data_IF_609521984318
#
_entry.id   IF_609521984318
#
_cell.length_a   1.000
_cell.length_b   1.000
_cell.length_c   1.000
_cell.angle_alpha   90.00
_cell.angle_beta   90.00
_cell.angle_gamma   90.00
#
_symmetry.space_group_name_H-M   'P 1'
#
loop_
_entity.id
_entity.type
_entity.pdbx_description
1 polymer ?
#
# COMPACT_ATOMS: atom_id res chain seq x y z
N UNK A 1 12.25 4.17 -5.19
CA UNK A 1 11.07 3.73 -5.56
C UNK A 1 10.42 4.69 -4.17
N UNK A 2 9.53 4.55 -3.85
CA UNK A 2 8.64 5.59 -3.24
C UNK A 2 7.56 4.59 -2.20
N UNK A 3 7.39 4.85 -1.43
CA UNK A 3 6.71 4.40 -0.35
C UNK A 3 5.74 4.36 0.37
N UNK A 4 4.27 4.52 0.25
CA UNK A 4 3.24 5.25 0.58
C UNK A 4 2.37 4.11 1.65
N UNK A 5 1.44 5.03 2.95
CA UNK A 5 1.22 4.53 3.37
C UNK A 5 -0.80 4.39 3.63
N UNK A 6 -1.52 3.18 3.99
CA UNK A 6 -3.06 3.23 3.62
C UNK A 6 -3.85 4.58 3.76
N UNK A 7 -3.94 5.08 2.72
CA UNK A 7 -5.12 5.84 2.20
C UNK A 7 -4.62 7.13 1.83
N UNK A 8 -3.47 7.85 1.56
CA UNK A 8 -3.26 9.59 1.00
C UNK A 8 -3.69 9.55 -0.28
N UNK A 9 -3.93 8.35 -1.36
CA UNK A 9 -3.79 9.13 -2.69
C UNK A 9 -4.33 7.67 -3.44
N UNK A 10 -5.33 8.26 -4.40
CA UNK A 10 -6.29 8.05 -5.49
C UNK A 10 -5.61 7.15 -6.54
N UNK A 11 -6.11 6.60 -7.30
CA UNK A 11 -5.90 5.22 -8.26
C UNK A 11 -5.26 6.21 -9.27
N UNK A 12 -6.08 7.53 -9.95
CA UNK A 12 -5.29 8.84 -10.73
C UNK A 12 -3.90 9.21 -10.27
N UNK A 13 -4.04 9.88 -9.16
CA UNK A 13 -2.27 9.71 -8.98
C UNK A 13 -1.62 8.71 -8.69
N UNK A 14 -1.83 7.56 -8.69
CA UNK A 14 -0.42 6.65 -8.74
C UNK A 14 -0.35 5.98 -10.73
N UNK A 15 -1.60 6.90 -11.22
CA UNK A 15 -1.52 6.76 -12.49
C UNK A 15 -0.55 7.31 -13.16
N UNK A 16 -0.67 8.68 -12.60
CA UNK A 16 0.04 9.62 -13.49
C UNK A 16 1.55 9.77 -12.76
N UNK A 17 1.90 9.16 -11.38
CA UNK A 17 3.17 9.69 -10.67
C UNK A 17 3.76 7.59 -11.36
N UNK A 18 3.46 6.94 -11.85
CA UNK A 18 3.58 5.68 -12.29
C UNK A 18 4.44 5.98 -14.23
N UNK A 19 4.45 6.95 -14.26
CA UNK A 19 4.74 7.66 -15.25
C UNK A 19 6.86 8.01 -15.09
N UNK A 20 6.70 8.70 -13.58
CA UNK A 20 8.00 9.38 -13.25
C UNK A 20 8.62 8.56 -12.39
N UNK A 21 8.02 7.85 -11.16
CA UNK A 21 8.81 6.70 -10.49
C UNK A 21 7.91 5.55 -10.33
N UNK A 22 8.68 4.73 -9.71
CA UNK A 22 8.17 3.80 -9.24
C UNK A 22 8.04 3.75 -8.01
N UNK A 23 6.94 3.22 -7.38
CA UNK A 23 6.32 2.98 -5.97
C UNK A 23 5.59 1.89 -5.37
N UNK A 24 5.31 1.88 -4.19
CA UNK A 24 4.70 1.06 -3.73
C UNK A 24 3.77 1.02 -2.70
N UNK A 25 3.02 0.78 -1.92
CA UNK A 25 1.77 0.98 -1.32
C UNK A 25 0.64 -0.08 -0.41
N UNK A 26 0.41 -0.06 0.36
CA UNK A 26 -0.40 -0.95 1.20
C UNK A 26 -1.86 -1.20 0.47
N UNK A 27 -2.38 -2.57 -0.06
CA UNK A 27 -3.36 -2.65 -0.96
C UNK A 27 -4.77 -2.33 -0.23
N UNK A 28 -4.99 -1.01 0.63
CA UNK A 28 -5.96 -0.99 1.85
C UNK A 28 -7.18 -1.57 0.74
N UNK A 29 -7.95 -1.45 0.09
CA UNK A 29 -9.34 -2.09 -0.02
C UNK A 29 -9.24 -3.72 -0.59
N UNK A 30 -8.12 -4.01 -0.51
CA UNK A 30 -7.95 -5.47 -1.22
C UNK A 30 -8.77 -6.53 0.40
N UNK A 31 -9.76 -6.76 0.24
CA UNK A 31 -10.40 -7.18 1.67
C UNK A 31 -9.70 -8.92 1.41
N UNK A 32 -10.22 -9.56 2.82
CA UNK A 32 -9.39 -11.26 3.00
C UNK A 32 -10.16 -12.25 2.12
N UNK A 33 -11.17 -11.94 1.42
CA UNK A 33 -11.79 -12.64 0.44
C UNK A 33 -10.83 -12.93 -0.88
N UNK A 34 -10.34 -11.60 -1.25
CA UNK A 34 -9.74 -11.91 -2.29
C UNK A 34 -8.27 -12.23 -2.08
N UNK A 35 -7.58 -11.87 -0.65
CA UNK A 35 -6.52 -12.20 -0.57
C UNK A 35 -6.42 -14.13 -0.25
N UNK A 36 -7.84 -14.62 0.39
CA UNK A 36 -7.77 -15.89 0.15
C UNK A 36 -8.04 -16.62 -0.96
N UNK A 37 -8.24 -16.06 -2.30
CA UNK A 37 -8.18 -16.91 -3.06
C UNK A 37 -6.34 -16.86 -3.75
N UNK A 38 -5.58 -16.59 -3.27
CA UNK A 38 -4.13 -16.55 -3.65
C UNK A 38 -3.64 -18.22 -3.14
N UNK A 39 -3.70 -19.02 -3.96
CA UNK A 39 -3.44 -20.26 -3.63
C UNK A 39 -1.75 -20.79 -3.02
N UNK A 40 -2.17 -21.71 -1.79
CA UNK A 40 -0.91 -21.64 -1.30
C UNK A 40 0.36 -21.96 -2.05
N UNK A 41 0.24 -22.37 -3.18
CA UNK A 41 1.32 -23.14 -3.95
C UNK A 41 2.24 -21.79 -4.93
N UNK A 42 0.97 -20.69 -4.76
CA UNK A 42 1.72 -19.38 -5.12
C UNK A 42 2.96 -18.93 -4.35
N UNK A 43 2.91 -18.73 -2.88
CA UNK A 43 4.08 -18.34 -2.01
C UNK A 43 5.45 -19.01 -2.01
N UNK A 44 5.92 -18.02 -3.21
CA UNK A 44 7.38 -18.65 -3.57
C UNK A 44 8.62 -18.57 -2.51
N UNK A 45 8.24 -17.57 -1.79
CA UNK A 45 9.92 -17.13 -1.11
C UNK A 45 9.21 -17.02 0.51
N UNK A 46 10.32 -17.16 1.15
CA UNK A 46 10.38 -17.24 2.78
C UNK A 46 10.90 -15.82 2.95
N UNK A 47 10.65 -15.16 3.67
CA UNK A 47 11.04 -13.68 4.52
C UNK A 47 11.49 -14.08 6.23
N UNK A 48 12.27 -13.42 6.49
CA UNK A 48 12.59 -13.01 8.08
C UNK A 48 12.21 -12.06 8.69
N UNK A 49 12.06 -11.62 9.24
CA UNK A 49 11.78 -9.68 9.89
C UNK A 49 11.40 -9.90 11.14
N UNK A 50 12.13 -9.26 12.39
CA UNK A 50 11.77 -9.21 13.64
C UNK A 50 11.75 -10.00 14.37
N UNK A 51 12.05 -11.58 13.98
CA UNK A 51 11.77 -12.36 14.74
C UNK A 51 10.55 -13.46 13.92
N UNK A 52 9.68 -12.95 12.95
CA UNK A 52 8.72 -13.21 12.51
C UNK A 52 9.04 -13.83 11.35
N UNK A 53 8.09 -14.64 10.89
CA UNK A 53 8.48 -15.71 9.52
C UNK A 53 7.22 -14.77 8.31
N UNK A 54 7.73 -14.40 7.08
CA UNK A 54 6.29 -14.47 6.32
C UNK A 54 6.72 -15.64 5.05
N UNK A 55 5.44 -15.75 4.31
CA UNK A 55 5.84 -16.11 2.75
C UNK A 55 5.43 -15.07 2.23
N UNK A 56 5.76 -14.81 0.71
CA UNK A 56 5.37 -13.73 -0.15
C UNK A 56 5.15 -14.78 -1.23
N UNK A 57 3.72 -14.27 -1.96
CA UNK A 57 3.36 -14.79 -3.11
C UNK A 57 3.10 -13.30 -4.47
N UNK A 58 3.32 -13.41 -5.41
CA UNK A 58 2.67 -12.88 -6.59
C UNK A 58 1.30 -12.85 -7.10
N UNK A 59 0.61 -11.52 -7.34
CA UNK A 59 -0.43 -11.32 -8.48
C UNK A 59 -0.27 -10.42 -9.27
N UNK A 60 -1.68 -10.21 -10.29
CA UNK A 60 -1.30 -8.97 -10.70
C UNK A 60 -2.87 -8.76 -10.57
N UNK A 61 -3.50 -7.54 -10.64
CA UNK A 61 -4.50 -7.08 -10.44
C UNK A 61 -4.53 -5.20 -11.21
N UNK A 62 -5.77 -5.30 -12.09
CA UNK A 62 -6.75 -4.15 -12.16
C UNK A 62 -7.28 -3.22 -11.39
N UNK A 63 -6.98 -1.88 -10.80
CA UNK A 63 -7.48 -1.36 -10.05
C UNK A 63 -8.29 -0.36 -10.39
N UNK A 64 -9.26 0.40 -10.05
CA UNK A 64 -9.97 1.20 -10.95
C UNK A 64 -10.96 1.93 -9.81
N UNK A 65 -10.64 3.64 -10.12
CA UNK A 65 -11.63 4.68 -8.67
C UNK A 65 -12.68 4.72 -9.58
N UNK A 66 -13.36 5.23 -8.71
CA UNK A 66 -15.33 5.08 -8.78
C UNK A 66 -15.63 6.23 -9.05
N UNK A 67 -16.87 6.48 -10.14
CA UNK A 67 -16.89 7.68 -11.35
C UNK A 67 -16.84 8.82 -9.83
N UNK A 68 -17.44 8.33 -8.46
CA UNK A 68 -17.78 9.31 -7.81
C UNK A 68 -16.40 10.10 -7.08
N UNK A 69 -15.41 9.23 -6.81
CA UNK A 69 -13.94 9.44 -7.03
C UNK A 69 -13.52 10.95 -7.85
N UNK A 70 -14.02 9.98 -9.05
CA UNK A 70 -13.48 11.08 -10.61
C UNK A 70 -13.80 11.81 -10.93
N UNK A 71 -15.32 11.81 -10.18
CA UNK A 71 -16.82 13.27 -10.06
C UNK A 71 -16.05 14.44 -9.29
N UNK A 72 -15.63 14.10 -7.87
CA UNK A 72 -15.00 15.11 -7.12
C UNK A 72 -13.73 15.82 -7.36
N UNK A 73 -12.98 15.08 -8.16
CA UNK A 73 -11.77 15.99 -8.95
C UNK A 73 -12.05 16.64 -10.32
N UNK A 74 -13.25 16.38 -10.60
CA UNK A 74 -13.51 17.20 -12.14
C UNK A 74 -13.61 16.83 -13.34
N UNK A 75 -13.38 15.01 -12.68
CA UNK A 75 -13.26 13.94 -14.43
C UNK A 75 -14.18 13.22 -14.06
N UNK A 76 -14.81 13.11 -15.92
CA UNK A 76 -15.79 12.35 -16.23
C UNK A 76 -15.61 10.93 -16.29
N UNK A 77 -14.23 10.60 -16.50
CA UNK A 77 -14.11 9.22 -16.52
C UNK A 77 -13.32 8.51 -15.43
N UNK A 78 -12.91 7.35 -15.25
CA UNK A 78 -12.97 6.88 -13.95
C UNK A 78 -11.38 6.23 -14.27
N UNK A 79 -10.64 6.52 -13.48
CA UNK A 79 -8.90 6.10 -13.76
C UNK A 79 -8.90 4.76 -13.73
N UNK A 80 -7.88 3.73 -14.36
CA UNK A 80 -7.39 2.57 -13.78
C UNK A 80 -6.28 1.93 -14.35
N UNK A 81 -5.80 1.24 -13.45
CA UNK A 81 -4.73 1.11 -13.98
C UNK A 81 -3.90 -0.67 -13.14
N UNK A 82 -2.95 -1.13 -14.19
CA UNK A 82 -2.57 -2.55 -13.84
C UNK A 82 -1.26 -2.49 -12.99
N UNK A 83 -1.40 -3.19 -11.64
CA UNK A 83 -0.51 -3.31 -10.31
C UNK A 83 -0.13 -4.46 -10.50
N UNK A 84 0.75 -4.63 -10.20
CA UNK A 84 1.58 -5.84 -9.45
C UNK A 84 1.19 -5.95 -7.98
N UNK A 85 0.63 -6.94 -7.58
CA UNK A 85 0.51 -7.33 -6.05
C UNK A 85 1.12 -8.09 -5.51
N UNK A 86 1.81 -7.92 -4.59
CA UNK A 86 3.09 -8.66 -3.59
C UNK A 86 1.88 -9.09 -2.38
N UNK A 87 1.80 -10.17 -1.97
CA UNK A 87 0.98 -10.52 -0.58
C UNK A 87 2.13 -11.14 0.52
N UNK A 88 1.68 -10.79 1.22
CA UNK A 88 2.73 -10.72 2.63
C UNK A 88 1.97 -12.29 3.61
N UNK A 89 2.22 -13.60 3.59
CA UNK A 89 1.41 -14.14 4.61
C UNK A 89 2.08 -14.01 5.63
N UNK A 90 1.84 -13.74 6.95
CA UNK A 90 2.61 -14.36 8.58
C UNK A 90 2.28 -16.13 8.56
N UNK A 91 3.40 -16.69 8.98
CA UNK A 91 3.32 -17.92 9.21
C UNK A 91 2.89 -18.52 10.49
N UNK A 92 2.98 -17.53 11.75
CA UNK A 92 2.20 -17.81 12.80
C UNK A 92 0.69 -17.67 12.82
N UNK A 93 0.12 -16.68 12.18
CA UNK A 93 -1.16 -16.03 12.20
C UNK A 93 -1.78 -16.79 11.31
N UNK A 94 -1.81 -16.67 10.15
CA UNK A 94 -1.88 -17.00 8.60
C UNK A 94 -2.65 -15.66 7.79
N UNK A 95 -2.35 -14.67 8.94
CA UNK A 95 -2.83 -13.60 7.78
C UNK A 95 -2.32 -13.11 6.97
N UNK A 96 -2.97 -12.12 6.03
CA UNK A 96 -2.37 -12.32 4.55
C UNK A 96 -2.57 -11.13 4.31
N UNK A 97 -1.45 -10.18 3.93
CA UNK A 97 -1.46 -8.56 3.18
C UNK A 97 -1.33 -8.10 1.91
N UNK A 98 -2.15 -7.14 1.64
CA UNK A 98 -1.63 -7.54 0.14
C UNK A 98 -0.76 -5.98 -0.35
N UNK A 99 0.37 -5.79 -0.96
CA UNK A 99 0.63 -4.71 -1.30
C UNK A 99 1.00 -4.04 -2.75
N UNK A 100 0.39 -3.30 -3.07
CA UNK A 100 0.38 -2.85 -4.58
C UNK A 100 2.01 -2.20 -5.37
N UNK A 101 2.57 -2.37 -6.43
CA UNK A 101 3.36 -1.61 -7.13
C UNK A 101 3.13 -1.34 -8.42
N UNK A 102 4.08 -0.17 -9.26
CA UNK A 102 3.87 -0.61 -10.58
C UNK A 102 5.85 -1.39 -11.00
N UNK A 103 6.42 -1.39 -9.82
CA UNK A 103 7.45 -2.11 -9.98
C UNK A 103 7.15 -3.72 -10.11
N UNK A 104 7.76 -3.84 -11.72
CA UNK A 104 8.05 -5.26 -12.61
C UNK A 104 9.40 -5.70 -12.57
N UNK A 105 10.10 -5.20 -12.25
CA UNK A 105 11.53 -5.50 -11.87
C UNK A 105 12.20 -5.96 -11.09
N UNK A 106 12.23 -5.50 -10.04
CA UNK A 106 12.15 -5.73 -8.29
C UNK A 106 12.26 -7.10 -8.04
N UNK A 107 13.04 -8.06 -7.13
CA UNK A 107 12.44 -9.19 -6.46
C UNK A 107 11.22 -8.57 -5.50
N UNK A 108 10.25 -9.94 -5.62
CA UNK A 108 9.45 -10.18 -4.74
C UNK A 108 10.16 -9.81 -2.96
N UNK A 109 11.10 -10.23 -2.74
CA UNK A 109 11.51 -9.98 -1.22
C UNK A 109 11.38 -8.42 -0.87
N UNK A 110 12.20 -7.63 -2.00
CA UNK A 110 12.79 -6.34 -2.02
C UNK A 110 11.22 -5.66 -1.72
N UNK A 111 10.17 -6.11 -2.61
CA UNK A 111 9.53 -5.30 -1.69
C UNK A 111 8.47 -5.44 -0.78
N UNK A 112 8.31 -6.82 -0.38
CA UNK A 112 8.12 -7.14 0.87
C UNK A 112 8.47 -6.48 2.43
N UNK A 113 10.04 -6.46 2.11
CA UNK A 113 11.01 -5.89 3.42
C UNK A 113 10.70 -4.10 3.25
N UNK A 114 10.80 -3.87 2.38
CA UNK A 114 10.25 -2.37 2.21
C UNK A 114 8.67 -2.07 3.02
N UNK A 115 8.13 -2.64 2.63
CA UNK A 115 6.52 -2.77 3.44
C UNK A 115 6.83 -3.22 4.67
N UNK A 116 7.30 -4.27 5.27
CA UNK A 116 7.63 -4.11 6.61
C UNK A 116 8.37 -3.25 7.52
N UNK A 117 9.52 -3.08 7.19
CA UNK A 117 10.73 -1.91 7.72
C UNK A 117 9.67 -0.90 8.07
N UNK A 118 8.52 -0.58 7.33
CA UNK A 118 7.30 0.74 7.51
C UNK A 118 6.40 0.42 8.54
N UNK A 119 6.12 -1.35 8.98
CA UNK A 119 5.17 -1.67 9.54
C UNK A 119 5.96 -1.76 10.81
N UNK A 120 7.05 -2.22 11.12
CA UNK A 120 7.67 -2.30 11.88
C UNK A 120 8.27 -1.20 12.89
N UNK A 121 9.34 -0.66 12.57
CA UNK A 121 9.81 1.06 13.49
C UNK A 121 8.53 2.18 13.29
N UNK A 122 8.17 2.39 12.26
CA UNK A 122 7.89 3.58 11.99
C UNK A 122 6.35 3.75 12.79
N UNK A 123 5.83 2.92 12.79
CA UNK A 123 4.40 3.07 12.95
C UNK A 123 4.88 2.92 14.60
N UNK A 124 5.31 2.77 15.64
CA UNK A 124 5.81 3.12 17.24
C UNK A 124 6.21 4.50 17.07
N UNK A 125 7.27 4.57 16.19
CA UNK A 125 7.92 6.37 16.18
C UNK A 125 7.06 7.18 15.87
N UNK A 126 5.67 6.88 14.69
CA UNK A 126 4.69 7.99 14.49
C UNK A 126 3.63 8.06 15.49
N UNK A 127 3.71 6.86 16.35
CA UNK A 127 2.70 7.03 17.53
C UNK A 127 3.79 7.80 18.61
N UNK A 128 4.74 7.87 18.82
CA UNK A 128 5.46 8.31 19.72
C UNK A 128 5.74 10.02 19.58
N UNK A 129 5.64 10.32 18.17
CA UNK A 129 5.66 11.37 17.94
C UNK A 129 4.27 12.37 18.03
N UNK A 130 3.50 11.58 17.90
CA UNK A 130 1.87 12.07 17.85
C UNK A 130 1.64 12.32 19.66
N UNK A 131 1.96 11.11 20.22
CA UNK A 131 1.49 11.42 21.79
C UNK A 131 2.74 12.59 22.30
N UNK A 132 3.74 12.50 21.83
CA UNK A 132 4.91 13.65 22.55
C UNK A 132 5.19 14.98 22.17
N UNK A 133 4.52 15.02 20.76
CA UNK A 133 4.61 16.26 20.33
C UNK A 133 3.06 17.19 19.55
N UNK A 134 2.16 16.24 19.31
CA UNK A 134 1.26 16.65 18.99
C UNK A 134 1.31 16.86 17.37
N UNK A 135 2.15 16.42 17.06
CA UNK A 135 2.47 16.47 15.65
C UNK A 135 1.85 15.33 14.72
N UNK A 136 0.50 15.50 13.97
CA UNK A 136 -0.25 15.11 13.07
C UNK A 136 -0.17 14.62 11.96
N UNK A 137 1.60 14.03 11.37
CA UNK A 137 1.64 14.24 10.37
C UNK A 137 1.02 12.77 9.48
N UNK A 138 0.23 13.00 8.53
CA UNK A 138 -0.97 12.18 7.60
C UNK A 138 -0.13 13.25 6.33
N UNK A 139 0.91 12.17 5.24
CA UNK A 139 1.68 12.51 4.45
C UNK A 139 0.74 11.75 3.23
N UNK A 140 -0.33 12.83 2.60
CA UNK A 140 -1.42 12.15 2.01
C UNK A 140 -2.81 13.08 2.36
N UNK A 141 -3.11 14.07 3.02
CA UNK A 141 -4.21 15.01 3.06
C UNK A 141 -4.18 15.55 1.56
N UNK A 142 -5.28 15.20 0.93
CA UNK A 142 -5.62 16.54 -0.40
C UNK A 142 -5.74 17.66 -0.16
N UNK A 143 -4.40 18.52 -0.64
CA UNK A 143 -3.98 19.93 0.16
C UNK A 143 -5.18 20.71 0.66
N UNK A 144 -6.62 20.93 -0.15
CA UNK A 144 -7.77 21.23 0.27
C UNK A 144 -8.39 20.58 1.54
N UNK A 145 -8.58 19.44 2.24
CA UNK A 145 -8.47 19.06 3.57
C UNK A 145 -7.65 19.30 4.62
N UNK A 146 -6.66 19.68 4.39
CA UNK A 146 -5.84 20.39 5.31
C UNK A 146 -6.59 22.08 5.74
N UNK A 147 -6.63 22.73 4.42
CA UNK A 147 -7.13 24.10 4.62
C UNK A 147 -8.42 24.36 5.79
N UNK A 148 -9.17 22.66 5.77
CA UNK A 148 -10.26 23.13 6.37
C UNK A 148 -10.33 22.62 8.07
N UNK A 149 -8.94 22.33 8.36
CA UNK A 149 -8.99 21.60 10.12
C UNK A 149 -8.92 23.07 10.84
N UNK A 150 -9.72 22.97 11.68
CA UNK A 150 -9.91 23.97 12.77
C UNK A 150 -8.57 24.25 13.60
N UNK A 151 -7.71 25.67 13.23
CA UNK A 151 -6.82 25.71 14.25
C UNK A 151 -6.67 25.18 15.96
#
# INVERSE_FOLDING_TARGET
>A
MLVFDRGGYGVHFFSDLSEKADFVTWAKYLGDKSLARIHEESFSIGLFFDDQKYLVAEDVRTVKETIQTAKKDGRTTPTSMTLRLVVIQDVKTGKRIGIYTNNTSRPLYDIAYYMLQRWGDSESFFKEMMARFNLNYHPGYDIKELEQQPL
#
